data_IF_657892871597
#
_entry.id   IF_657892871597
#
_cell.length_a   1.000
_cell.length_b   1.000
_cell.length_c   1.000
_cell.angle_alpha   90.00
_cell.angle_beta   90.00
_cell.angle_gamma   90.00
#
_symmetry.space_group_name_H-M   'P 1'
#
loop_
_entity.id
_entity.type
_entity.pdbx_description
1 polymer ?
#
# COMPACT_ATOMS: atom_id res chain seq x y z
N UNK A 1 19.55 4.07 23.87
CA UNK A 1 19.05 4.83 25.55
C UNK A 1 17.64 5.13 25.59
N UNK A 2 17.32 3.77 26.31
CA UNK A 2 15.61 3.79 26.56
C UNK A 2 15.03 5.36 27.47
N UNK A 3 16.04 5.73 28.10
CA UNK A 3 15.32 7.08 28.75
C UNK A 3 14.93 8.34 28.05
N UNK A 4 14.88 8.56 26.69
CA UNK A 4 14.63 9.96 26.09
C UNK A 4 13.35 9.63 25.76
N UNK A 5 12.77 8.21 25.44
CA UNK A 5 11.33 8.44 25.73
C UNK A 5 10.00 8.82 27.03
N UNK A 6 10.77 8.98 27.90
CA UNK A 6 9.81 9.34 29.26
C UNK A 6 9.24 10.85 28.99
N UNK A 7 8.08 11.07 28.69
CA UNK A 7 7.56 12.50 28.60
C UNK A 7 7.52 12.71 30.19
N UNK A 8 7.92 13.73 30.81
CA UNK A 8 8.37 14.37 32.05
C UNK A 8 7.02 14.48 32.41
N UNK A 9 6.64 14.38 34.01
CA UNK A 9 5.45 14.12 34.91
C UNK A 9 4.80 15.49 34.09
N UNK A 10 3.42 14.92 33.59
CA UNK A 10 2.61 15.99 33.58
C UNK A 10 2.36 17.06 34.53
N UNK A 11 2.09 18.23 34.27
CA UNK A 11 1.49 19.23 35.21
C UNK A 11 0.40 18.86 36.62
N UNK A 12 0.61 18.29 37.84
CA UNK A 12 -0.15 18.01 38.72
C UNK A 12 -1.77 18.86 38.30
N UNK A 13 -1.80 19.85 37.71
CA UNK A 13 -3.12 20.75 37.85
C UNK A 13 -3.80 20.24 36.44
N UNK A 14 -3.45 19.62 35.75
CA UNK A 14 -4.38 19.55 34.08
C UNK A 14 -5.85 18.50 34.46
N UNK A 15 -6.56 19.11 34.37
CA UNK A 15 -8.00 18.10 34.87
C UNK A 15 -7.79 16.77 33.90
N UNK A 16 -8.05 15.81 34.53
CA UNK A 16 -7.85 14.16 33.67
C UNK A 16 -8.71 14.92 32.79
N UNK A 17 -8.85 14.53 31.16
CA UNK A 17 -9.35 14.11 30.30
C UNK A 17 -10.70 13.87 30.36
N UNK A 18 -12.23 14.68 30.29
CA UNK A 18 -13.14 13.86 30.16
C UNK A 18 -13.10 12.94 29.63
N UNK A 19 -14.07 11.17 29.96
CA UNK A 19 -13.85 10.46 28.98
C UNK A 19 -15.67 10.25 28.56
N UNK A 20 -15.72 10.57 27.56
CA UNK A 20 -16.96 10.59 26.74
C UNK A 20 -17.58 9.45 26.78
N UNK A 21 -18.62 9.21 27.29
CA UNK A 21 -19.17 7.93 26.84
C UNK A 21 -19.73 7.98 25.50
N UNK A 22 -19.32 6.84 24.49
CA UNK A 22 -19.72 6.63 23.36
C UNK A 22 -21.22 7.11 22.84
N UNK A 23 -22.38 6.91 24.26
CA UNK A 23 -23.53 7.04 23.59
C UNK A 23 -23.78 9.12 23.46
N UNK A 24 -22.97 9.35 24.73
CA UNK A 24 -23.39 11.10 25.03
C UNK A 24 -22.55 11.86 23.72
N UNK A 25 -21.39 11.00 22.46
CA UNK A 25 -21.04 11.69 21.72
C UNK A 25 -22.29 11.76 20.49
N UNK A 26 -22.32 10.43 20.29
CA UNK A 26 -23.95 10.20 19.85
C UNK A 26 -24.79 11.07 19.24
N UNK A 27 -24.99 11.73 20.85
CA UNK A 27 -26.08 12.33 21.35
C UNK A 27 -26.13 13.87 20.45
N UNK A 28 -24.65 14.36 20.08
CA UNK A 28 -24.23 15.72 19.15
C UNK A 28 -24.53 15.38 17.72
N UNK A 29 -25.78 16.02 17.16
CA UNK A 29 -26.43 15.65 15.19
C UNK A 29 -24.99 15.40 14.71
N UNK A 30 -24.08 16.75 15.09
CA UNK A 30 -22.48 16.89 13.79
C UNK A 30 -22.02 15.57 14.31
N UNK A 31 -21.94 15.02 15.33
CA UNK A 31 -21.23 13.79 15.75
C UNK A 31 -22.20 12.77 14.99
N UNK A 32 -23.43 12.22 15.28
CA UNK A 32 -24.32 11.35 14.51
C UNK A 32 -24.40 11.35 13.34
N UNK A 33 -24.54 12.10 12.95
CA UNK A 33 -24.31 12.45 11.53
C UNK A 33 -22.46 11.99 10.72
N UNK A 34 -22.02 12.00 11.53
CA UNK A 34 -20.38 11.88 10.88
C UNK A 34 -20.35 10.28 11.00
N UNK A 35 -20.50 9.82 12.49
CA UNK A 35 -20.51 8.52 12.46
C UNK A 35 -21.91 7.82 11.74
N UNK A 36 -23.03 8.19 11.50
CA UNK A 36 -23.57 7.50 10.27
C UNK A 36 -23.28 7.45 8.90
N UNK A 37 -22.59 7.97 8.39
CA UNK A 37 -21.72 8.01 7.18
C UNK A 37 -20.15 6.78 7.09
N UNK A 38 -19.88 7.31 8.64
CA UNK A 38 -18.39 6.01 9.03
C UNK A 38 -19.25 4.59 8.95
N UNK A 39 -20.33 4.37 9.55
CA UNK A 39 -20.88 3.53 9.65
C UNK A 39 -21.28 2.54 8.31
N UNK A 40 -21.54 3.34 7.16
CA UNK A 40 -21.90 3.05 5.81
C UNK A 40 -20.47 2.45 5.30
N UNK A 41 -19.20 2.76 5.83
CA UNK A 41 -17.76 1.93 5.54
C UNK A 41 -17.29 0.88 6.21
N UNK A 42 -18.43 1.00 7.53
CA UNK A 42 -17.45 -0.23 8.65
C UNK A 42 -18.43 -1.60 8.01
N UNK A 43 -18.58 -1.69 6.67
CA UNK A 43 -19.27 -2.90 6.13
C UNK A 43 -18.33 -3.23 5.39
N UNK A 44 -16.68 -2.69 4.91
CA UNK A 44 -15.78 -3.25 4.32
C UNK A 44 -15.18 -4.44 5.05
N UNK A 45 -15.32 -5.70 5.23
CA UNK A 45 -14.74 -6.47 5.78
C UNK A 45 -13.46 -6.51 4.33
N UNK A 46 -12.38 -6.54 4.88
CA UNK A 46 -11.00 -6.87 4.18
C UNK A 46 -10.67 -8.23 4.44
N UNK A 47 -10.29 -8.89 3.42
CA UNK A 47 -9.39 -10.03 2.86
C UNK A 47 -7.78 -10.28 1.93
N UNK A 48 -6.59 -10.27 2.49
CA UNK A 48 -5.96 -10.24 1.43
C UNK A 48 -5.48 -11.95 1.20
N UNK A 49 -5.60 -11.51 -0.30
CA UNK A 49 -5.49 -13.45 -0.97
C UNK A 49 -3.83 -13.11 -1.84
N UNK A 50 -2.69 -14.00 -1.19
CA UNK A 50 -2.06 -14.24 -2.45
C UNK A 50 -2.08 -15.36 -3.59
N UNK A 51 -2.06 -14.66 -4.92
CA UNK A 51 -2.81 -14.98 -6.02
C UNK A 51 -1.87 -16.03 -7.09
N UNK A 52 -0.34 -15.98 -6.44
CA UNK A 52 0.58 -16.61 -7.45
C UNK A 52 1.42 -16.58 -6.28
N UNK A 53 2.33 -17.75 -6.37
CA UNK A 53 3.87 -17.28 -6.32
C UNK A 53 4.77 -17.23 -7.33
N UNK A 54 4.27 -17.30 -8.29
CA UNK A 54 5.03 -16.28 -9.36
C UNK A 54 5.44 -14.88 -9.49
N UNK A 55 6.56 -14.39 -10.09
CA UNK A 55 6.74 -12.50 -9.83
C UNK A 55 7.77 -12.99 -11.62
N UNK A 56 7.71 -12.00 -11.98
CA UNK A 56 8.58 -11.43 -13.45
C UNK A 56 10.08 -11.01 -12.75
N UNK A 57 9.71 -10.47 -11.19
CA UNK A 57 10.58 -9.74 -10.97
C UNK A 57 11.09 -10.56 -9.42
N UNK A 58 12.90 -9.92 -9.02
CA UNK A 58 13.37 -10.67 -8.01
C UNK A 58 14.02 -9.54 -6.81
N UNK A 59 13.22 -9.07 -6.42
CA UNK A 59 13.69 -8.07 -5.83
C UNK A 59 14.42 -7.93 -4.42
N UNK A 60 15.24 -7.57 -4.06
CA UNK A 60 16.39 -7.33 -2.90
C UNK A 60 15.22 -7.16 -1.76
N UNK A 61 14.91 -7.58 -0.38
CA UNK A 61 14.02 -7.70 0.10
C UNK A 61 12.57 -7.98 0.32
N UNK A 62 12.26 -8.66 -1.03
CA UNK A 62 11.23 -9.16 -0.91
C UNK A 62 10.54 -10.11 -0.01
N UNK A 63 9.54 -9.78 0.64
CA UNK A 63 8.94 -10.46 1.98
C UNK A 63 8.44 -11.94 1.28
N UNK A 64 8.25 -12.02 0.29
CA UNK A 64 7.18 -12.88 -0.69
C UNK A 64 8.41 -14.28 -0.89
N UNK A 65 9.80 -13.72 -1.48
CA UNK A 65 11.50 -14.66 -1.13
C UNK A 65 11.97 -14.98 -0.31
N UNK A 66 11.73 -13.83 0.55
CA UNK A 66 12.41 -13.52 1.66
C UNK A 66 12.32 -15.08 3.04
N UNK A 67 10.99 -15.69 2.23
CA UNK A 67 10.36 -16.25 3.18
C UNK A 67 9.79 -17.56 2.30
N UNK A 68 9.27 -18.65 3.25
CA UNK A 68 8.53 -19.75 3.08
C UNK A 68 7.26 -19.63 1.66
N UNK A 69 7.18 -18.59 1.40
CA UNK A 69 5.37 -18.26 0.50
C UNK A 69 6.01 -18.80 -1.13
N UNK A 70 6.82 -18.60 -1.27
CA UNK A 70 7.47 -18.98 -2.72
C UNK A 70 6.97 -20.59 -2.92
N UNK A 71 6.98 -21.41 -1.87
CA UNK A 71 7.01 -22.93 -1.88
C UNK A 71 5.48 -23.42 -1.55
N UNK A 72 4.88 -22.40 -1.18
CA UNK A 72 3.12 -22.63 -0.97
C UNK A 72 2.65 -23.31 -2.12
N UNK A 73 1.85 -24.05 -1.68
CA UNK A 73 0.57 -24.81 -3.29
C UNK A 73 -0.05 -23.76 -4.01
N UNK A 74 0.19 -23.40 -5.20
CA UNK A 74 -0.37 -22.67 -5.66
C UNK A 74 -1.38 -23.34 -6.35
N UNK A 75 -2.74 -22.59 -6.13
CA UNK A 75 -3.97 -22.59 -6.76
C UNK A 75 -4.22 -21.99 -8.01
N UNK A 76 -4.07 -22.03 -9.48
CA UNK A 76 -4.61 -21.76 -10.37
C UNK A 76 -5.42 -21.88 -11.01
N UNK A 77 -6.75 -22.66 -10.92
CA UNK A 77 -7.79 -23.42 -10.69
C UNK A 77 -8.89 -21.83 -11.07
N UNK A 78 -9.61 -21.24 -11.56
CA UNK A 78 -10.50 -20.35 -11.64
C UNK A 78 -11.86 -20.59 -11.04
N UNK A 79 -12.38 -22.12 -11.00
CA UNK A 79 -13.68 -22.21 -10.46
C UNK A 79 -13.05 -22.61 -9.35
N UNK A 80 -12.26 -22.90 -8.39
CA UNK A 80 -11.72 -22.85 -6.83
C UNK A 80 -12.09 -22.28 -6.12
N UNK A 81 -10.90 -20.96 -7.12
CA UNK A 81 -11.16 -19.24 -6.56
C UNK A 81 -12.99 -18.71 -6.76
N UNK A 82 -13.29 -19.15 -7.80
CA UNK A 82 -14.73 -18.74 -7.46
C UNK A 82 -15.49 -19.36 -6.39
N UNK A 83 -15.24 -20.37 -6.12
CA UNK A 83 -16.29 -21.13 -4.91
C UNK A 83 -15.44 -20.49 -3.70
N UNK A 84 -14.22 -20.79 -3.53
CA UNK A 84 -13.29 -19.62 -2.36
C UNK A 84 -14.22 -18.28 -1.87
N UNK A 85 -14.35 -17.68 -2.92
CA UNK A 85 -14.45 -16.08 -2.88
C UNK A 85 -15.80 -15.96 -2.81
N UNK A 86 -17.01 -16.59 -3.12
CA UNK A 86 -18.42 -17.35 -2.38
C UNK A 86 -18.81 -17.33 -1.03
N UNK A 87 -18.00 -18.37 -0.88
CA UNK A 87 -17.68 -18.63 0.41
C UNK A 87 -17.05 -17.50 1.69
N UNK A 88 -16.07 -16.71 1.40
CA UNK A 88 -15.67 -15.16 1.76
C UNK A 88 -16.91 -14.26 1.57
N UNK A 89 -18.05 -14.34 0.76
CA UNK A 89 -19.08 -13.46 0.34
C UNK A 89 -19.93 -14.06 1.61
N UNK A 90 -20.25 -15.18 1.99
CA UNK A 90 -21.13 -15.69 2.98
C UNK A 90 -20.45 -15.09 4.38
N UNK A 91 -19.14 -14.99 4.44
CA UNK A 91 -18.75 -14.81 5.61
C UNK A 91 -18.82 -13.26 6.00
N UNK A 92 -19.11 -12.57 4.74
CA UNK A 92 -19.03 -11.26 4.87
C UNK A 92 -18.01 -10.37 4.42
N UNK A 93 -17.28 -10.99 3.84
CA UNK A 93 -16.39 -10.31 3.05
C UNK A 93 -16.84 -9.59 1.79
N UNK A 94 -16.42 -8.33 1.98
CA UNK A 94 -16.72 -6.86 1.02
C UNK A 94 -15.75 -6.90 0.28
N UNK A 95 -14.04 -6.54 0.49
CA UNK A 95 -13.60 -6.25 0.02
C UNK A 95 -12.13 -6.92 -0.27
N UNK A 96 -11.67 -7.04 -1.44
CA UNK A 96 -10.31 -7.87 -1.22
C UNK A 96 -9.00 -7.02 -1.79
N UNK A 97 -8.13 -7.44 -1.10
CA UNK A 97 -6.45 -7.06 -1.39
C UNK A 97 -5.72 -8.13 -2.11
N UNK A 98 -6.05 -7.92 -3.18
CA UNK A 98 -5.06 -9.06 -3.98
C UNK A 98 -3.67 -9.22 -4.36
N UNK A 99 -2.77 -9.82 -3.96
CA UNK A 99 -1.58 -9.51 -3.64
C UNK A 99 -0.93 -10.91 -4.03
N UNK A 100 0.34 -10.78 -3.59
CA UNK A 100 1.10 -12.39 -3.68
C UNK A 100 2.59 -11.93 -4.27
N UNK A 101 3.10 -13.00 -5.20
CA UNK A 101 4.17 -12.36 -5.98
C UNK A 101 4.16 -11.46 -7.03
N UNK A 102 3.26 -11.75 -8.01
CA UNK A 102 2.80 -10.63 -8.88
C UNK A 102 1.36 -11.47 -9.64
N UNK A 103 0.70 -10.34 -9.04
CA UNK A 103 -0.97 -10.86 -9.41
C UNK A 103 -0.77 -10.53 -11.11
N UNK A 104 -0.42 -9.66 -11.88
CA UNK A 104 -1.03 -9.36 -13.31
C UNK A 104 -0.32 -10.77 -13.64
N UNK A 105 0.10 -11.68 -13.99
CA UNK A 105 0.79 -12.94 -13.99
C UNK A 105 -0.70 -14.26 -14.43
N UNK A 106 -1.91 -13.45 -13.76
CA UNK A 106 -2.56 -14.16 -13.39
C UNK A 106 -3.95 -13.63 -13.56
N UNK A 107 -4.28 -13.59 -15.25
CA UNK A 107 -5.06 -12.54 -15.72
C UNK A 107 -6.68 -13.05 -15.08
N UNK A 108 -6.82 -14.59 -15.49
CA UNK A 108 -8.13 -14.86 -15.51
C UNK A 108 -8.69 -15.03 -14.12
N UNK A 109 -7.46 -15.60 -13.10
CA UNK A 109 -7.67 -15.12 -11.61
C UNK A 109 -8.80 -13.81 -11.09
N UNK A 110 -7.66 -12.94 -11.77
CA UNK A 110 -8.36 -11.24 -10.99
C UNK A 110 -9.66 -10.93 -11.70
N UNK A 111 -10.36 -11.79 -13.28
CA UNK A 111 -11.72 -11.52 -13.61
C UNK A 111 -12.40 -12.06 -12.63
N UNK A 112 -12.10 -13.41 -12.13
CA UNK A 112 -13.22 -13.99 -11.35
C UNK A 112 -12.93 -13.50 -10.28
N UNK A 113 -11.70 -12.98 -9.60
CA UNK A 113 -12.03 -12.27 -8.72
C UNK A 113 -13.23 -10.49 -8.28
N UNK A 114 -12.94 -10.18 -9.31
CA UNK A 114 -13.66 -8.95 -9.89
C UNK A 114 -15.31 -9.33 -10.07
N UNK A 115 -15.28 -10.39 -10.42
CA UNK A 115 -16.61 -11.21 -10.59
C UNK A 115 -17.45 -11.29 -9.50
N UNK A 116 -16.97 -11.77 -8.70
CA UNK A 116 -17.50 -12.44 -7.21
C UNK A 116 -17.61 -11.23 -6.16
N UNK A 117 -16.54 -10.56 -5.95
CA UNK A 117 -16.27 -9.16 -4.57
C UNK A 117 -15.76 -7.73 -5.84
N UNK A 118 -16.61 -6.72 -6.37
CA UNK A 118 -16.18 -6.43 -7.21
C UNK A 118 -15.34 -5.10 -6.64
N UNK A 119 -15.46 -5.12 -5.23
CA UNK A 119 -14.47 -4.19 -4.02
C UNK A 119 -13.44 -4.49 -4.53
N UNK A 120 -12.16 -3.59 -3.98
CA UNK A 120 -11.10 -4.45 -3.49
C UNK A 120 -9.66 -3.34 -4.39
N UNK A 121 -8.38 -4.08 -3.88
CA UNK A 121 -7.15 -3.38 -4.14
C UNK A 121 -6.37 -4.63 -5.19
N UNK A 122 -5.39 -4.62 -5.80
CA UNK A 122 -4.53 -5.13 -6.76
C UNK A 122 -3.18 -4.67 -6.18
N UNK A 123 -2.09 -4.90 -5.87
CA UNK A 123 -1.29 -4.55 -5.32
C UNK A 123 0.27 -5.34 -6.77
N UNK A 124 0.82 -4.44 -7.55
CA UNK A 124 1.50 -4.93 -8.77
C UNK A 124 2.52 -4.32 -8.33
N UNK A 125 3.71 -5.44 -9.44
CA UNK A 125 5.42 -4.41 -9.45
C UNK A 125 4.53 -3.40 -10.98
N UNK A 126 3.82 -3.42 -11.83
CA UNK A 126 3.60 -2.41 -12.85
C UNK A 126 3.87 -2.62 -13.75
N UNK A 127 4.89 -3.79 -13.85
CA UNK A 127 5.87 -4.11 -15.32
C UNK A 127 4.69 -4.76 -16.19
N UNK A 128 3.88 -5.41 -16.00
CA UNK A 128 2.48 -5.51 -16.84
C UNK A 128 1.75 -4.67 -16.53
N UNK A 129 0.56 -3.94 -17.67
CA UNK A 129 -0.83 -3.60 -17.25
C UNK A 129 -1.71 -4.65 -16.89
N UNK A 130 -2.21 -4.23 -15.61
CA UNK A 130 -3.68 -5.05 -15.68
C UNK A 130 -4.94 -4.39 -17.09
N UNK A 131 -5.82 -5.81 -17.07
CA UNK A 131 -7.03 -5.35 -17.92
C UNK A 131 -7.60 -4.26 -17.30
N UNK A 132 -7.64 -3.00 -18.41
CA UNK A 132 -9.14 -1.89 -17.77
C UNK A 132 -10.50 -2.78 -17.27
N UNK A 133 -11.30 -3.40 -18.18
CA UNK A 133 -12.36 -4.60 -17.49
C UNK A 133 -11.88 -4.54 -15.97
N UNK A 134 -10.81 -5.12 -15.32
CA UNK A 134 -10.95 -5.27 -13.80
C UNK A 134 -10.74 -3.94 -13.28
N UNK A 135 -11.91 -3.87 -12.78
CA UNK A 135 -12.19 -2.09 -12.36
C UNK A 135 -11.93 -2.02 -10.61
N UNK A 136 -10.93 -3.05 -10.22
CA UNK A 136 -9.67 -2.59 -9.17
C UNK A 136 -9.27 -1.31 -9.26
N UNK A 137 -9.00 -0.95 -7.93
CA UNK A 137 -7.84 0.18 -7.40
C UNK A 137 -6.50 -0.43 -7.47
N UNK A 138 -5.28 -0.22 -8.69
CA UNK A 138 -3.89 -0.77 -8.34
C UNK A 138 -2.95 0.07 -7.98
N UNK A 139 -2.66 -0.46 -6.82
CA UNK A 139 -1.34 -0.12 -6.18
C UNK A 139 -0.17 -0.75 -6.89
N UNK A 140 0.58 0.61 -7.34
CA UNK A 140 2.04 0.24 -8.32
C UNK A 140 3.01 0.41 -7.74
N UNK A 141 3.27 -0.79 -6.76
CA UNK A 141 5.29 -0.77 -6.21
C UNK A 141 5.83 0.10 -7.09
N UNK A 142 6.76 1.31 -6.35
CA UNK A 142 7.79 1.60 -6.82
C UNK A 142 8.91 2.36 -5.37
N UNK A 143 10.02 1.65 -6.14
CA UNK A 143 11.44 1.57 -4.89
C UNK A 143 12.59 2.98 -5.44
N UNK A 144 12.21 3.85 -6.34
CA UNK A 144 13.17 4.77 -6.70
C UNK A 144 13.23 4.84 -7.95
N UNK A 145 13.92 5.98 -8.59
CA UNK A 145 14.26 5.61 -9.92
C UNK A 145 14.28 4.51 -10.75
N UNK A 146 14.68 4.53 -12.05
CA UNK A 146 15.28 3.56 -13.09
C UNK A 146 16.44 2.87 -12.69
N UNK A 147 17.44 3.58 -12.12
CA UNK A 147 19.00 3.34 -11.78
C UNK A 147 18.89 1.97 -10.56
N UNK A 148 18.16 2.61 -9.34
CA UNK A 148 17.07 1.69 -8.12
C UNK A 148 16.65 0.56 -8.16
N UNK A 149 15.90 0.75 -9.55
CA UNK A 149 14.75 -0.01 -9.91
C UNK A 149 15.91 -1.22 -9.91
N UNK A 150 16.48 -1.03 -10.86
CA UNK A 150 17.60 -2.16 -12.03
C UNK A 150 18.76 -2.67 -10.90
N UNK A 151 19.03 -1.78 -10.11
CA UNK A 151 19.57 -2.63 -8.77
C UNK A 151 18.98 -3.53 -7.84
N UNK A 152 18.02 -2.99 -7.32
CA UNK A 152 17.16 -3.45 -6.04
C UNK A 152 15.86 -4.57 -6.87
N UNK A 153 15.27 -3.73 -7.95
CA UNK A 153 14.24 -5.21 -8.02
C UNK A 153 14.35 -5.86 -9.15
N UNK A 154 16.09 -5.58 -9.74
CA UNK A 154 16.08 -6.12 -10.70
C UNK A 154 15.71 -5.64 -12.36
N UNK A 155 14.85 -4.52 -12.59
CA UNK A 155 14.43 -4.44 -13.55
C UNK A 155 14.89 -3.32 -14.41
N UNK A 156 15.03 -3.57 -15.59
CA UNK A 156 15.69 -2.02 -16.19
C UNK A 156 14.22 -0.84 -16.67
N UNK A 157 14.44 0.16 -16.54
CA UNK A 157 13.13 1.50 -16.50
C UNK A 157 11.93 1.03 -16.70
N UNK A 158 12.08 0.51 -15.40
CA UNK A 158 10.72 0.07 -14.42
C UNK A 158 9.84 0.89 -14.39
N UNK A 159 10.43 2.09 -13.82
CA UNK A 159 9.23 3.52 -13.47
C UNK A 159 8.95 4.17 -15.11
N UNK A 160 9.76 4.06 -16.06
CA UNK A 160 9.55 4.44 -17.23
C UNK A 160 8.42 3.77 -17.62
N UNK A 161 8.44 2.43 -17.58
CA UNK A 161 7.03 1.32 -17.58
C UNK A 161 5.77 1.59 -17.35
N UNK A 162 6.15 1.44 -15.58
CA UNK A 162 5.08 1.84 -15.04
C UNK A 162 3.84 3.09 -15.34
N UNK A 163 4.83 3.93 -15.55
CA UNK A 163 4.13 5.38 -16.19
C UNK A 163 3.49 5.26 -17.19
N UNK A 164 4.10 4.34 -17.86
CA UNK A 164 3.85 4.65 -19.62
C UNK A 164 2.55 3.60 -19.70
N UNK A 165 2.83 2.19 -18.56
CA UNK A 165 1.74 1.65 -18.86
C UNK A 165 0.19 2.13 -17.62
N UNK A 166 0.40 2.90 -17.62
CA UNK A 166 -0.69 3.52 -16.15
C UNK A 166 -0.88 5.09 -16.03
N UNK A 167 0.06 5.58 -16.49
CA UNK A 167 -0.66 7.08 -16.67
C UNK A 167 -1.88 7.09 -17.50
N UNK A 168 -2.98 8.13 -16.84
CA UNK A 168 -4.29 8.71 -16.88
C UNK A 168 -5.27 7.28 -16.61
N UNK A 169 -4.49 6.07 -15.98
CA UNK A 169 -5.55 5.47 -15.43
C UNK A 169 -6.23 5.39 -13.79
N UNK A 170 -7.35 5.83 -13.96
CA UNK A 170 -7.94 6.21 -12.71
C UNK A 170 -8.23 5.26 -11.75
N UNK A 171 -7.45 4.33 -11.67
CA UNK A 171 -7.63 3.02 -11.25
C UNK A 171 -6.08 3.36 -10.32
N UNK A 172 -5.13 3.27 -10.71
CA UNK A 172 -3.79 3.79 -10.73
C UNK A 172 -3.61 4.75 -9.13
N UNK A 173 -3.06 4.46 -8.10
CA UNK A 173 -2.18 4.84 -7.37
C UNK A 173 -0.65 4.41 -7.02
N UNK A 174 0.39 5.16 -7.67
CA UNK A 174 1.60 4.66 -7.49
C UNK A 174 2.36 5.01 -5.77
N UNK A 175 3.05 3.58 -5.36
CA UNK A 175 2.86 3.43 -4.07
C UNK A 175 4.26 3.38 -3.76
N UNK A 176 5.01 4.85 -3.57
CA UNK A 176 6.50 5.14 -3.05
C UNK A 176 6.82 4.23 -1.99
N UNK A 177 7.53 3.35 -1.86
CA UNK A 177 8.20 2.84 -0.80
C UNK A 177 9.66 3.19 -0.24
N UNK A 178 9.68 4.40 0.46
CA UNK A 178 10.70 4.13 1.11
C UNK A 178 11.94 3.55 1.53
N UNK A 179 12.73 2.91 1.26
CA UNK A 179 14.00 2.68 1.99
C UNK A 179 15.15 3.52 2.10
N UNK A 180 16.07 2.55 3.41
CA UNK A 180 17.34 3.76 3.52
C UNK A 180 18.11 4.15 2.35
N UNK A 181 18.29 3.49 1.49
CA UNK A 181 18.58 3.57 0.07
C UNK A 181 18.13 4.41 -1.06
N UNK A 182 16.95 5.31 -0.75
CA UNK A 182 15.98 5.55 -1.90
C UNK A 182 15.36 7.21 -1.33
N UNK A 183 15.51 7.13 -0.31
CA UNK A 183 15.05 8.49 0.44
C UNK A 183 15.70 9.45 -0.25
N UNK A 184 16.61 10.08 -0.61
CA UNK A 184 16.73 11.22 -1.77
C UNK A 184 16.68 11.11 -3.07
N UNK A 185 15.97 10.37 -3.94
CA UNK A 185 15.70 10.41 -5.24
C UNK A 185 13.99 10.13 -5.30
N UNK A 186 13.50 10.75 -4.25
CA UNK A 186 11.99 10.47 -4.07
C UNK A 186 11.56 11.82 -4.75
N UNK A 187 12.55 12.70 -4.68
CA UNK A 187 11.44 14.52 -5.22
C UNK A 187 12.14 13.98 -6.55
N UNK A 188 13.31 13.61 -6.97
CA UNK A 188 13.01 12.85 -9.01
C UNK A 188 11.52 12.50 -9.17
N UNK A 189 12.04 11.14 -8.38
CA UNK A 189 10.10 10.58 -9.18
C UNK A 189 9.20 10.95 -9.13
N UNK A 190 8.88 11.99 -7.57
CA UNK A 190 8.04 12.78 -8.03
C UNK A 190 7.29 13.31 -8.53
N UNK A 191 8.43 14.37 -9.52
CA UNK A 191 7.94 15.19 -10.00
C UNK A 191 7.94 14.97 -11.57
N UNK A 192 8.71 13.35 -12.19
CA UNK A 192 8.19 12.02 -13.00
C UNK A 192 7.10 12.43 -12.91
N UNK A 193 6.65 11.16 -11.65
CA UNK A 193 5.35 10.71 -11.48
C UNK A 193 4.18 12.27 -11.50
N UNK A 194 4.56 12.98 -10.93
CA UNK A 194 3.49 14.17 -11.38
C UNK A 194 3.38 15.27 -12.66
N UNK A 195 4.34 15.05 -13.35
CA UNK A 195 4.26 15.30 -14.72
C UNK A 195 3.64 14.73 -15.58
N UNK A 196 3.54 13.26 -15.32
CA UNK A 196 2.85 12.31 -15.90
C UNK A 196 0.94 11.98 -15.24
N UNK A 197 0.60 13.57 -14.22
CA UNK A 197 -0.56 13.34 -14.07
C UNK A 197 -1.11 12.00 -13.15
N UNK A 198 0.15 11.48 -12.51
CA UNK A 198 -0.12 10.16 -11.99
C UNK A 198 -0.11 10.45 -10.01
N UNK A 199 -1.11 9.59 -9.36
CA UNK A 199 -1.74 9.65 -8.26
C UNK A 199 -0.59 8.66 -7.03
N UNK A 200 -0.29 9.51 -6.26
CA UNK A 200 1.29 8.77 -5.65
C UNK A 200 0.79 8.45 -4.26
N UNK A 201 0.99 7.60 -3.30
CA UNK A 201 0.82 7.76 -1.92
C UNK A 201 2.47 7.10 -1.32
N UNK A 202 2.82 7.16 0.14
CA UNK A 202 3.92 6.58 0.92
C UNK A 202 3.38 5.20 1.79
N UNK A 203 4.23 4.80 1.55
CA UNK A 203 4.69 3.51 2.60
C UNK A 203 6.47 3.56 2.61
N UNK A 204 6.59 2.88 4.00
CA UNK A 204 7.93 2.90 4.29
C UNK A 204 8.14 1.47 4.58
N UNK A 205 9.24 0.85 3.80
CA UNK A 205 9.84 -0.49 3.67
C UNK A 205 10.05 -0.96 5.45
N UNK A 206 9.11 -2.17 5.13
CA UNK A 206 9.17 -3.26 6.84
C UNK A 206 10.44 -4.77 6.31
N UNK A 207 11.51 -4.37 6.95
CA UNK A 207 12.05 -5.33 6.28
C UNK A 207 11.83 -6.64 6.60
N UNK A 208 11.68 -7.60 5.95
CA UNK A 208 11.87 -9.15 6.66
C UNK A 208 12.11 -9.77 7.77
N UNK A 209 12.00 -10.89 8.61
CA UNK A 209 12.74 -11.08 9.88
C UNK A 209 13.76 -11.98 9.00
N UNK A 210 15.22 -11.58 9.72
CA UNK A 210 16.38 -12.01 9.34
C UNK A 210 16.70 -10.95 7.73
N UNK A 211 15.89 -10.64 7.53
CA UNK A 211 16.77 -9.64 6.40
C UNK A 211 17.87 -8.75 6.89
N UNK A 212 18.89 -8.98 6.54
CA UNK A 212 20.45 -8.32 6.52
C UNK A 212 20.84 -6.90 5.22
N UNK A 213 20.03 -7.06 4.69
CA UNK A 213 20.63 -5.85 3.38
C UNK A 213 20.10 -4.58 3.91
N UNK A 214 21.11 -3.76 3.35
CA UNK A 214 21.16 -1.92 3.00
C UNK A 214 19.44 -1.54 3.08
N UNK A 215 18.70 -2.22 2.76
CA UNK A 215 17.10 -1.46 3.03
C UNK A 215 16.93 -1.22 3.96
N UNK A 216 17.45 -1.20 5.16
CA UNK A 216 16.57 -1.24 6.37
C UNK A 216 16.66 -0.26 6.79
N UNK A 217 15.62 0.54 7.43
CA UNK A 217 15.78 1.38 8.06
C UNK A 217 16.73 1.60 9.11
N UNK A 218 17.31 2.87 9.57
CA UNK A 218 17.83 2.75 11.24
C UNK A 218 17.15 4.21 11.38
N UNK A 219 16.90 5.10 13.01
CA UNK A 219 16.67 6.02 13.50
C UNK A 219 16.56 7.25 12.67
N UNK A 220 18.08 7.74 11.92
CA UNK A 220 17.92 8.36 11.48
C UNK A 220 17.44 8.82 10.09
N UNK A 221 17.82 7.15 9.36
CA UNK A 221 16.77 7.53 8.06
C UNK A 221 15.54 7.55 7.86
N UNK A 222 14.68 7.04 9.05
CA UNK A 222 12.94 7.39 9.52
C UNK A 222 13.13 8.54 9.52
N UNK A 223 13.47 9.65 10.66
CA UNK A 223 13.74 11.07 10.61
C UNK A 223 13.88 11.93 9.23
N UNK A 224 14.63 11.28 8.45
CA UNK A 224 15.04 11.74 7.08
C UNK A 224 13.71 11.34 6.07
N UNK A 225 13.07 10.14 6.40
CA UNK A 225 12.30 10.09 5.77
C UNK A 225 10.93 10.73 5.90
N UNK A 226 10.89 10.83 7.49
CA UNK A 226 9.52 11.61 7.67
C UNK A 226 9.66 13.13 6.75
N UNK A 227 10.56 13.92 7.17
CA UNK A 227 10.76 14.99 6.28
C UNK A 227 10.75 15.17 5.07
N UNK A 228 11.02 14.23 3.87
CA UNK A 228 11.41 13.82 2.55
C UNK A 228 9.80 13.74 2.32
N UNK A 229 8.94 13.26 3.16
CA UNK A 229 7.58 12.70 3.08
C UNK A 229 6.85 14.07 3.10
N UNK A 230 6.87 14.91 4.10
CA UNK A 230 6.49 16.31 4.17
C UNK A 230 6.88 17.14 2.79
N UNK A 231 7.79 16.89 2.76
CA UNK A 231 8.44 18.00 1.85
C UNK A 231 7.41 18.16 0.19
N UNK A 232 7.69 16.21 0.07
CA UNK A 232 7.06 15.80 -1.31
C UNK A 232 5.33 16.68 -1.09
N UNK A 233 4.55 16.05 0.28
CA UNK A 233 3.53 16.13 0.78
C UNK A 233 3.04 18.22 -0.14
N UNK A 234 4.33 18.88 0.43
CA UNK A 234 4.06 20.03 0.47
C UNK A 234 3.95 20.76 -1.30
N UNK A 235 4.52 20.17 -1.66
CA UNK A 235 5.33 20.51 -2.85
C UNK A 235 4.97 20.05 -4.26
N UNK A 236 3.88 18.88 -3.85
CA UNK A 236 3.22 18.06 -4.71
C UNK A 236 1.25 17.91 -4.16
N UNK A 237 0.97 18.80 -3.69
CA UNK A 237 -0.48 18.47 -3.08
C UNK A 237 -1.70 17.94 -3.71
N UNK A 238 -1.49 18.05 -5.10
CA UNK A 238 -2.46 17.58 -6.22
C UNK A 238 -2.34 15.68 -6.46
N UNK A 239 -1.24 15.35 -6.43
CA UNK A 239 -0.74 14.25 -6.74
C UNK A 239 -0.36 12.99 -5.58
N UNK A 240 -0.10 14.02 -4.55
CA UNK A 240 0.26 12.90 -3.31
C UNK A 240 -1.08 12.78 -2.13
N UNK A 241 -1.70 11.76 -2.15
CA UNK A 241 -2.86 11.01 -1.83
C UNK A 241 -2.32 10.67 0.16
N UNK A 242 -1.58 11.32 0.64
CA UNK A 242 -1.23 10.81 1.65
C UNK A 242 -1.47 11.98 2.75
N UNK A 243 -1.68 11.88 4.40
CA UNK A 243 -1.57 12.55 5.38
C UNK A 243 -0.70 13.03 6.08
N UNK A 244 -0.35 14.47 6.53
CA UNK A 244 0.77 14.78 7.61
C UNK A 244 0.23 13.90 8.83
N UNK A 245 -0.63 13.40 9.26
CA UNK A 245 -1.20 12.77 10.39
C UNK A 245 -0.35 11.20 10.08
N UNK A 246 -0.31 10.35 9.32
CA UNK A 246 0.33 9.10 8.77
C UNK A 246 1.69 9.69 8.56
N UNK A 247 2.61 10.72 8.48
CA UNK A 247 4.03 10.81 8.47
C UNK A 247 4.48 10.54 9.61
#
# INVERSE_FOLDING_TARGET
>A
DEAALRRGPAPEDSPSPRRWKFSELLSEPAVKARWERVRQYFFLRESTYDMTNRCNLRCDGCYYYEGDKQFARENGDPQAWRELLRRERSRGITYVVLAGAEPSLVPDLLDVCFGEIPLGCIATNGFRRIDPAVGYRIHISVWGNDETSRRVRKARELLRRQIDNYRGDRRAVFVYTFTRENIEEASEVMDLLAAADCRVTFNVFSAPVGYAGGLRHDAESLVRTREVMLEMMSRHPRHVLFSPYNA
#
